data_IF_409032255622
#
_entry.id   IF_409032255622
#
_cell.length_a   1.000
_cell.length_b   1.000
_cell.length_c   1.000
_cell.angle_alpha   90.00
_cell.angle_beta   90.00
_cell.angle_gamma   90.00
#
_symmetry.space_group_name_H-M   'P 1'
#
loop_
_entity.id
_entity.type
_entity.pdbx_description
1 polymer ?
#
# COMPACT_ATOMS: atom_id res chain seq x y z
N UNK A 1 -3.23 -21.57 -12.74
CA UNK A 1 -4.15 -20.15 -12.49
C UNK A 1 -3.76 -19.56 -10.94
N UNK A 2 -2.60 -18.62 -10.89
CA UNK A 2 -2.20 -18.22 -9.64
C UNK A 2 -3.11 -16.93 -9.40
N UNK A 3 -2.81 -16.44 -7.84
CA UNK A 3 -3.57 -15.28 -7.25
C UNK A 3 -2.35 -14.54 -6.73
N UNK A 4 -2.40 -13.39 -7.43
CA UNK A 4 -1.02 -12.25 -7.19
C UNK A 4 -1.74 -10.97 -6.48
N UNK A 5 -1.07 -10.73 -5.79
CA UNK A 5 -1.41 -9.29 -4.64
C UNK A 5 -1.04 -8.37 -4.82
N UNK A 6 -1.56 -6.84 -5.37
CA UNK A 6 -0.53 -6.21 -5.53
C UNK A 6 -0.66 -4.63 -4.26
N UNK A 7 0.31 -4.68 -3.37
CA UNK A 7 0.40 -4.16 -2.05
C UNK A 7 1.09 -2.87 -2.40
N UNK A 8 -0.22 -1.17 -2.31
CA UNK A 8 0.51 -0.02 -2.73
C UNK A 8 0.50 0.61 -1.74
N UNK A 9 1.55 1.24 -1.35
CA UNK A 9 1.40 2.42 -0.61
C UNK A 9 3.10 3.25 -0.65
N UNK A 10 2.79 4.51 0.28
CA UNK A 10 4.36 5.02 0.51
C UNK A 10 5.46 5.00 1.08
N UNK A 11 5.57 3.44 2.18
CA UNK A 11 6.69 2.36 2.51
C UNK A 11 7.48 3.37 3.22
N UNK A 12 7.57 4.84 3.91
CA UNK A 12 8.15 6.25 3.76
C UNK A 12 8.43 6.47 5.10
N UNK A 13 8.82 5.17 6.26
CA UNK A 13 9.74 4.28 5.81
C UNK A 13 8.65 2.50 5.92
N UNK A 14 8.65 1.51 5.21
CA UNK A 14 8.35 -0.11 5.64
C UNK A 14 8.21 -0.04 6.46
N UNK A 15 7.17 -0.28 7.44
CA UNK A 15 6.92 -0.76 8.82
C UNK A 15 6.90 -2.34 9.09
N UNK A 16 6.54 -2.82 10.24
CA UNK A 16 6.69 -4.31 10.75
C UNK A 16 5.11 -4.49 10.53
N UNK A 17 4.28 -3.80 10.59
CA UNK A 17 2.40 -3.29 10.16
C UNK A 17 2.33 -3.80 8.55
N UNK A 18 3.14 -2.93 7.81
CA UNK A 18 2.90 -3.59 6.49
C UNK A 18 3.20 -4.93 5.98
N UNK A 19 4.63 -5.63 6.84
CA UNK A 19 4.71 -6.91 6.33
C UNK A 19 3.47 -8.20 7.59
N UNK A 20 3.35 -7.78 8.23
CA UNK A 20 2.20 -8.62 8.78
C UNK A 20 0.96 -8.34 7.90
N UNK A 21 0.67 -7.20 7.88
CA UNK A 21 -0.69 -7.25 6.58
C UNK A 21 -0.60 -7.90 5.33
N UNK A 22 0.75 -7.40 4.61
CA UNK A 22 0.84 -8.69 3.70
C UNK A 22 1.14 -10.34 4.00
N UNK A 23 1.59 -9.97 4.81
CA UNK A 23 1.78 -12.07 5.32
C UNK A 23 0.36 -12.65 5.66
N UNK A 24 -0.53 -11.72 6.16
CA UNK A 24 -1.71 -12.18 6.67
C UNK A 24 -2.75 -12.24 5.46
N UNK A 25 -2.66 -11.87 5.06
CA UNK A 25 -3.49 -11.40 3.29
C UNK A 25 -3.10 -12.53 2.56
N UNK A 26 -1.50 -12.59 2.43
CA UNK A 26 -1.05 -14.27 1.31
C UNK A 26 -1.77 -15.08 1.94
N UNK A 27 -1.42 -15.32 3.35
CA UNK A 27 -2.27 -16.29 3.69
C UNK A 27 -3.71 -16.78 3.78
N UNK A 28 -4.81 -15.90 3.98
CA UNK A 28 -6.04 -15.53 3.96
C UNK A 28 -6.74 -16.12 2.41
N UNK A 29 -6.11 -15.22 2.01
CA UNK A 29 -6.49 -14.95 0.06
C UNK A 29 -5.80 -16.37 -0.76
N UNK A 30 -4.62 -16.88 0.20
CA UNK A 30 -4.28 -17.71 -0.63
C UNK A 30 -3.56 -17.11 -2.28
N UNK A 31 -2.78 -16.26 -1.66
CA UNK A 31 -1.90 -15.62 -2.98
C UNK A 31 -0.34 -16.13 -2.93
N UNK A 32 -0.01 -16.31 -4.07
CA UNK A 32 1.44 -17.00 -4.69
C UNK A 32 1.79 -15.96 -4.69
N UNK A 33 1.66 -15.35 -5.02
CA UNK A 33 2.56 -13.82 -4.90
C UNK A 33 1.80 -12.69 -4.12
N UNK A 34 3.20 -11.87 -3.19
CA UNK A 34 2.87 -10.18 -3.19
C UNK A 34 3.52 -9.31 -3.63
N UNK A 35 3.02 -8.38 -4.61
CA UNK A 35 4.29 -7.32 -4.88
C UNK A 35 3.80 -6.02 -4.24
N UNK A 36 4.70 -5.51 -3.42
CA UNK A 36 5.07 -4.09 -2.72
C UNK A 36 5.34 -3.00 -3.67
N UNK A 37 4.44 -1.92 -3.74
CA UNK A 37 4.11 -0.70 -4.87
C UNK A 37 4.59 -0.11 -3.93
N UNK A 38 5.92 0.79 -3.83
CA UNK A 38 6.06 1.86 -3.25
C UNK A 38 5.66 2.98 -4.55
N UNK A 39 4.46 4.21 -4.42
CA UNK A 39 4.27 5.24 -5.13
C UNK A 39 5.07 5.91 -5.10
N UNK A 40 5.16 6.33 -6.28
CA UNK A 40 5.99 7.47 -6.87
C UNK A 40 5.74 9.06 -5.90
N UNK A 41 7.00 9.63 -5.99
CA UNK A 41 7.31 11.21 -4.93
C UNK A 41 6.08 12.27 -5.28
N UNK A 42 5.69 11.91 -6.85
CA UNK A 42 5.43 12.73 -6.93
C UNK A 42 3.21 12.56 -7.05
N UNK A 43 3.04 12.42 -5.94
CA UNK A 43 1.43 12.17 -6.20
C UNK A 43 1.02 13.85 -4.96
N UNK A 44 0.08 13.80 -5.28
CA UNK A 44 -0.61 14.77 -4.88
C UNK A 44 -1.34 15.21 -3.98
N UNK A 45 -1.26 14.12 -3.17
CA UNK A 45 -2.32 13.95 -1.79
C UNK A 45 -1.17 13.33 -0.60
N UNK A 46 -0.34 13.23 -1.31
CA UNK A 46 1.07 12.80 0.19
C UNK A 46 2.36 13.14 -0.30
N UNK A 47 2.90 13.80 0.51
CA UNK A 47 4.51 14.39 0.38
C UNK A 47 5.19 13.35 0.87
N UNK A 48 5.85 12.82 0.16
CA UNK A 48 7.09 11.56 1.12
C UNK A 48 7.98 12.55 1.55
N UNK A 49 8.71 11.72 2.58
CA UNK A 49 9.79 12.07 3.23
C UNK A 49 11.43 11.61 2.57
N UNK A 50 11.29 10.91 2.43
CA UNK A 50 12.52 10.41 1.44
C UNK A 50 12.42 10.14 0.05
N UNK A 51 13.38 9.89 -0.60
CA UNK A 51 13.60 9.87 -2.39
C UNK A 51 13.06 8.24 -2.32
N UNK A 52 12.68 7.97 -3.98
CA UNK A 52 12.11 6.35 -3.84
C UNK A 52 13.00 5.71 -3.93
N UNK A 53 14.98 6.01 -3.98
CA UNK A 53 15.59 5.02 -4.18
C UNK A 53 15.77 4.53 -2.65
N UNK A 54 15.49 5.29 -1.36
CA UNK A 54 15.46 5.05 -0.32
C UNK A 54 14.51 4.14 0.10
N UNK A 55 13.69 4.54 -0.30
CA UNK A 55 12.39 3.68 -0.18
C UNK A 55 12.26 1.99 -0.62
N UNK A 56 12.94 2.15 -2.20
CA UNK A 56 13.26 1.36 -2.54
C UNK A 56 14.12 0.05 -1.65
N UNK A 57 15.48 0.43 -1.17
CA UNK A 57 16.51 -0.15 -0.84
C UNK A 57 15.61 -0.71 0.71
N UNK A 58 14.93 0.35 1.31
CA UNK A 58 14.21 -0.56 2.91
C UNK A 58 13.31 -1.20 2.37
N UNK A 59 12.28 -1.59 1.58
CA UNK A 59 11.35 -2.14 0.98
C UNK A 59 12.06 -3.63 0.52
N UNK A 60 13.45 -3.69 -0.31
CA UNK A 60 14.31 -4.80 -0.26
C UNK A 60 14.88 -5.29 1.16
N UNK A 61 15.22 -4.37 1.65
CA UNK A 61 16.22 -5.09 2.76
C UNK A 61 14.66 -5.99 3.58
N UNK A 62 13.70 -5.11 3.96
CA UNK A 62 12.43 -5.78 4.41
C UNK A 62 11.85 -7.15 4.23
N UNK A 63 12.19 -7.25 2.62
CA UNK A 63 11.33 -8.46 2.57
C UNK A 63 12.28 -9.73 2.19
N UNK A 64 13.73 -9.24 2.25
CA UNK A 64 14.88 -10.46 1.79
C UNK A 64 14.27 -11.31 2.78
N UNK A 65 14.54 -12.37 1.48
CA UNK A 65 14.41 -13.69 2.19
C UNK A 65 12.37 -14.66 2.22
N UNK A 66 12.09 -13.64 1.62
CA UNK A 66 10.40 -14.60 1.49
C UNK A 66 9.97 -14.32 0.37
N UNK A 67 9.81 -15.93 -0.30
CA UNK A 67 9.30 -16.30 -1.20
C UNK A 67 8.17 -15.63 -1.96
N UNK A 68 7.42 -15.27 -0.90
CA UNK A 68 6.37 -14.98 -1.64
C UNK A 68 5.92 -13.39 -1.55
N UNK A 69 7.19 -12.45 -1.56
CA UNK A 69 7.07 -11.02 -1.34
C UNK A 69 8.40 -10.49 -2.12
N UNK A 70 7.53 -9.69 -3.27
CA UNK A 70 8.21 -8.69 -4.52
C UNK A 70 8.69 -7.50 -4.41
N UNK A 71 9.47 -6.91 -4.41
CA UNK A 71 9.14 -5.23 -4.94
C UNK A 71 9.06 -4.65 -6.27
N UNK A 72 7.94 -4.14 -6.51
CA UNK A 72 7.69 -3.48 -7.76
C UNK A 72 8.30 -2.34 -8.05
N UNK A 73 8.95 -1.72 -9.15
CA UNK A 73 9.43 -0.44 -9.38
C UNK A 73 8.55 0.57 -10.13
N UNK A 74 7.67 -0.33 -10.28
CA UNK A 74 6.75 0.31 -11.71
C UNK A 74 6.42 1.98 -11.75
N UNK A 75 5.76 2.23 -10.49
CA UNK A 75 5.83 3.87 -9.80
C UNK A 75 6.60 4.15 -9.73
N UNK A 76 7.50 4.46 -9.27
CA UNK A 76 8.83 4.99 -8.70
C UNK A 76 9.98 5.00 -10.45
N UNK A 77 10.16 3.95 -11.06
CA UNK A 77 10.80 4.27 -12.02
C UNK A 77 10.21 4.19 -13.73
N UNK A 78 9.25 3.44 -13.86
CA UNK A 78 8.31 3.49 -14.95
C UNK A 78 7.91 4.50 -15.53
N UNK A 79 7.11 5.27 -14.39
CA UNK A 79 6.17 6.11 -14.17
C UNK A 79 6.10 7.47 -13.44
N UNK A 80 7.77 7.64 -12.60
CA UNK A 80 8.30 8.61 -11.94
C UNK A 80 7.99 9.78 -13.17
N UNK A 81 7.44 10.48 -12.82
CA UNK A 81 7.51 12.06 -13.39
C UNK A 81 6.20 12.37 -14.28
N UNK A 82 5.37 11.04 -14.80
CA UNK A 82 4.37 11.09 -15.82
C UNK A 82 2.94 11.46 -14.90
N UNK A 83 2.10 11.94 -15.34
CA UNK A 83 0.70 12.27 -14.81
C UNK A 83 -0.23 10.87 -15.00
N UNK A 84 0.42 9.86 -15.34
CA UNK A 84 -0.53 8.44 -14.99
C UNK A 84 -0.02 7.63 -14.00
N UNK A 85 -0.11 8.19 -12.32
CA UNK A 85 0.35 7.66 -11.46
C UNK A 85 -1.07 6.94 -10.94
N UNK A 86 -1.97 6.64 -11.61
CA UNK A 86 -3.20 6.32 -11.03
C UNK A 86 -3.34 4.31 -11.09
N UNK A 87 -3.76 4.26 -9.82
CA UNK A 87 -4.29 2.62 -9.75
C UNK A 87 -4.46 1.75 -10.80
N UNK A 88 -5.71 2.79 -11.52
CA UNK A 88 -6.08 2.02 -12.56
C UNK A 88 -5.56 2.00 -13.36
N UNK A 89 -3.91 2.15 -13.61
CA UNK A 89 -2.82 2.22 -14.86
C UNK A 89 -2.01 1.09 -14.01
N UNK A 90 -1.77 1.13 -12.94
CA UNK A 90 -1.11 0.43 -12.09
C UNK A 90 -1.56 -1.42 -12.22
N UNK A 91 -2.93 -1.54 -12.79
CA UNK A 91 -3.57 -2.45 -12.01
C UNK A 91 -3.37 -3.63 -13.70
N UNK A 92 -3.86 -2.34 -14.69
CA UNK A 92 -3.87 -2.88 -15.98
C UNK A 92 -2.80 -3.56 -16.47
N UNK A 93 -1.26 -2.58 -15.46
CA UNK A 93 0.18 -3.18 -15.75
C UNK A 93 -0.22 -4.20 -15.17
N UNK A 94 0.15 -5.28 -13.92
CA UNK A 94 -0.25 -6.51 -13.55
C UNK A 94 -1.34 -7.24 -13.84
N UNK A 95 -2.08 -7.08 -14.57
CA UNK A 95 -3.45 -7.39 -15.18
C UNK A 95 -2.51 -8.19 -16.67
N UNK A 96 -1.75 -7.12 -17.64
CA UNK A 96 -1.16 -7.25 -18.33
C UNK A 96 0.37 -8.33 -18.41
N UNK A 97 1.10 -8.36 -17.66
CA UNK A 97 2.06 -9.17 -16.87
C UNK A 97 1.63 -10.56 -16.43
N UNK A 98 0.26 -10.17 -16.14
CA UNK A 98 -0.06 -12.06 -15.86
C UNK A 98 -1.77 -12.25 -15.95
N UNK A 99 -0.83 -12.04 -17.54
CA UNK A 99 -2.82 -12.43 -17.91
C UNK A 99 -3.65 -14.01 -17.91
N UNK A 100 -2.75 -14.77 -16.62
CA UNK A 100 -3.55 -16.11 -16.89
C UNK A 100 -3.91 -16.43 -15.73
N UNK A 101 -3.51 -15.34 -14.66
CA UNK A 101 -3.69 -14.92 -12.89
C UNK A 101 -4.54 -14.27 -12.45
N UNK A 102 -5.19 -14.36 -11.17
CA UNK A 102 -6.22 -13.35 -11.21
C UNK A 102 -5.43 -12.31 -10.10
N UNK A 103 -5.31 -11.26 -10.21
CA UNK A 103 -4.68 -9.94 -9.80
C UNK A 103 -5.60 -9.22 -8.72
N UNK A 104 -5.31 -8.72 -8.10
CA UNK A 104 -5.99 -8.13 -6.68
C UNK A 104 -5.04 -7.14 -6.07
N UNK A 105 -5.59 -5.96 -6.16
CA UNK A 105 -5.61 -4.81 -5.29
C UNK A 105 -5.57 -4.58 -3.66
N UNK A 106 -4.66 -4.82 -3.11
CA UNK A 106 -4.53 -4.47 -1.76
C UNK A 106 -4.65 -3.06 -0.95
N UNK A 107 -5.71 -3.21 -0.09
CA UNK A 107 -5.96 -1.93 0.32
C UNK A 107 -6.23 -2.45 2.19
N UNK A 108 -6.09 -1.02 2.39
CA UNK A 108 -7.39 -0.89 3.94
C UNK A 108 -8.72 -0.64 4.13
N UNK A 109 -9.43 -0.81 4.92
CA UNK A 109 -10.73 -0.37 4.80
C UNK A 109 -11.09 1.24 4.89
N UNK A 110 -10.18 1.80 5.53
CA UNK A 110 -9.68 3.30 4.78
C UNK A 110 -9.73 3.61 3.77
N UNK A 111 -9.28 2.96 2.97
CA UNK A 111 -9.20 3.47 1.37
C UNK A 111 -10.44 2.84 0.58
N UNK A 112 -11.10 1.81 1.41
CA UNK A 112 -12.66 1.60 0.35
C UNK A 112 -13.41 2.48 0.91
N UNK A 113 -13.26 3.20 1.66
CA UNK A 113 -14.01 4.61 2.24
C UNK A 113 -13.84 5.47 1.01
N UNK A 114 -12.29 5.50 0.74
CA UNK A 114 -12.44 7.09 -0.08
C UNK A 114 -12.70 6.68 -1.65
N UNK A 115 -12.19 5.25 -1.87
CA UNK A 115 -12.54 4.96 -3.13
C UNK A 115 -13.54 6.01 -4.21
N UNK A 116 -14.85 5.85 -3.49
CA UNK A 116 -16.19 6.60 -3.36
C UNK A 116 -16.75 7.97 -3.07
N UNK A 117 -15.55 8.42 -1.89
CA UNK A 117 -15.85 9.41 -1.91
C UNK A 117 -16.00 10.62 -2.17
N UNK A 118 -17.09 11.37 -2.81
CA UNK A 118 -17.76 12.57 -2.93
C UNK A 118 -17.42 13.49 -2.64
N UNK A 119 -17.46 13.52 -1.09
CA UNK A 119 -17.28 15.05 -0.36
C UNK A 119 -15.84 15.40 -0.87
N UNK A 120 -15.03 14.35 -0.82
CA UNK A 120 -13.25 15.07 -1.47
C UNK A 120 -13.70 15.90 -2.68
N UNK A 121 -12.35 16.73 -1.85
CA UNK A 121 -11.99 17.99 -2.93
C UNK A 121 -11.91 16.70 -4.59
N UNK A 122 -12.18 17.90 -5.90
CA UNK A 122 -12.12 16.71 -6.98
C UNK A 122 -10.27 16.44 -7.55
N UNK A 123 -9.94 17.01 -6.95
CA UNK A 123 -8.31 16.44 -7.61
C UNK A 123 -7.46 15.52 -6.34
N UNK A 124 -8.60 15.47 -5.33
CA UNK A 124 -8.08 14.01 -4.53
C UNK A 124 -8.73 12.64 -4.19
N UNK A 125 -9.87 12.94 -5.59
CA UNK A 125 -10.85 11.55 -5.69
C UNK A 125 -10.19 11.04 -6.37
N UNK A 126 -10.21 9.75 -6.55
CA UNK A 126 -9.95 8.56 -7.36
C UNK A 126 -10.30 8.68 -8.13
N UNK A 127 -9.38 9.05 -9.51
CA UNK A 127 -9.47 8.80 -10.78
C UNK A 127 -9.31 6.99 -11.52
N UNK A 128 -10.67 7.34 -12.51
CA UNK A 128 -11.19 6.52 -13.05
C UNK A 128 -11.75 5.23 -11.98
N UNK A 129 -12.13 5.45 -10.91
CA UNK A 129 -12.46 4.90 -9.70
C UNK A 129 -13.67 3.76 -10.63
N UNK A 130 -14.95 3.95 -11.47
CA UNK A 130 -15.72 2.93 -11.89
C UNK A 130 -14.96 2.37 -13.16
N UNK A 131 -14.20 2.36 -13.48
CA UNK A 131 -13.36 1.45 -14.68
C UNK A 131 -12.52 0.60 -13.68
N UNK A 132 -11.81 0.87 -12.42
CA UNK A 132 -11.03 0.31 -11.48
C UNK A 132 -11.79 -1.12 -10.90
N UNK A 133 -13.13 0.01 -10.72
CA UNK A 133 -13.57 -1.51 -9.97
C UNK A 133 -14.75 -2.48 -10.85
N UNK A 134 -14.93 -1.75 -11.75
CA UNK A 134 -15.76 -3.11 -13.08
C UNK A 134 -15.02 -3.68 -13.54
N UNK A 135 -12.93 -3.16 -13.62
CA UNK A 135 -12.25 -4.27 -14.44
C UNK A 135 -10.95 -5.04 -13.37
N UNK A 136 -11.42 -4.92 -12.02
CA UNK A 136 -10.45 -5.24 -11.05
C UNK A 136 -10.79 -5.42 -9.78
N UNK A 137 -10.20 -7.08 -9.05
CA UNK A 137 -10.10 -7.23 -7.92
C UNK A 137 -9.82 -6.77 -6.50
N UNK A 138 -10.20 -6.57 -5.57
CA UNK A 138 -9.97 -6.21 -4.38
C UNK A 138 -9.78 -6.74 -3.22
N UNK A 139 -8.85 -7.18 -2.32
CA UNK A 139 -8.38 -7.58 -1.15
C UNK A 139 -8.21 -6.48 -0.15
N UNK A 140 -9.78 -6.51 1.16
CA UNK A 140 -9.86 -5.25 1.48
C UNK A 140 -9.63 -5.81 2.81
N UNK A 141 -8.61 -5.22 3.70
CA UNK A 141 -8.05 -5.55 5.19
C UNK A 141 -9.23 -4.52 5.99
N UNK A 142 -9.69 -5.25 6.91
CA UNK A 142 -10.23 -4.45 8.33
C UNK A 142 -9.32 -3.68 8.66
N UNK A 143 -9.30 -2.35 9.38
CA UNK A 143 -8.85 -1.42 9.99
C UNK A 143 -9.27 -0.83 10.89
N UNK A 144 -9.00 -0.62 12.15
CA UNK A 144 -9.60 0.67 13.05
C UNK A 144 -11.57 0.35 13.17
N UNK A 145 -11.87 -0.66 12.86
CA UNK A 145 -13.26 -0.97 13.63
C UNK A 145 -14.04 -0.75 12.24
N UNK A 146 -13.69 0.03 11.29
CA UNK A 146 -14.50 0.12 9.99
C UNK A 146 -14.95 -0.60 9.55
N UNK A 147 -16.53 -0.94 9.35
CA UNK A 147 -16.98 -2.06 8.98
C UNK A 147 -17.47 -1.87 7.67
N UNK A 148 -16.77 -2.29 6.41
CA UNK A 148 -16.42 -2.34 5.51
C UNK A 148 -17.70 -2.60 4.84
N UNK A 149 -18.58 -3.87 5.02
CA UNK A 149 -20.10 -3.55 4.80
C UNK A 149 -20.89 -2.96 4.60
N UNK A 150 -20.27 -1.92 5.65
CA UNK A 150 -21.65 -0.91 5.48
C UNK A 150 -21.02 0.33 4.71
N UNK A 151 -19.77 -0.08 4.26
CA UNK A 151 -19.21 1.22 3.99
C UNK A 151 -19.69 0.80 2.28
N UNK A 152 -19.51 -0.37 1.83
CA UNK A 152 -20.11 -1.00 0.35
C UNK A 152 -21.49 -0.74 0.58
N UNK A 153 -22.51 -1.06 1.21
CA UNK A 153 -23.62 -0.87 1.03
C UNK A 153 -24.48 0.18 1.37
N UNK A 154 -23.82 1.20 1.51
CA UNK A 154 -23.68 2.99 1.59
C UNK A 154 -23.88 3.64 -0.10
N UNK A 155 -22.32 2.83 -0.56
CA UNK A 155 -22.40 3.48 -1.61
C UNK A 155 -22.66 2.29 -3.30
N UNK A 156 -23.43 3.20 -3.90
CA UNK A 156 -24.26 2.89 -4.86
C UNK A 156 -23.45 2.35 -5.87
N UNK A 157 -21.82 3.06 -6.10
CA UNK A 157 -20.69 2.23 -7.00
C UNK A 157 -20.54 0.97 -6.62
N UNK A 158 -19.65 0.74 -5.05
CA UNK A 158 -19.60 -0.45 -5.03
C UNK A 158 -20.97 -1.56 -4.18
N UNK A 159 -21.64 -1.11 -3.96
CA UNK A 159 -23.05 -2.05 -4.01
C UNK A 159 -23.32 -2.57 -5.48
N UNK A 160 -23.30 -2.03 -6.45
CA UNK A 160 -23.08 -2.82 -7.89
C UNK A 160 -22.52 -3.77 -8.27
N UNK A 161 -21.21 -3.72 -7.33
CA UNK A 161 -19.95 -4.73 -7.87
C UNK A 161 -19.79 -5.70 -6.47
N UNK A 162 -20.64 -5.73 -5.85
CA UNK A 162 -20.59 -6.15 -4.02
C UNK A 162 -21.38 -7.86 -4.73
N UNK A 163 -20.42 -8.47 -5.81
CA UNK A 163 -20.89 -9.20 -6.05
C UNK A 163 -20.32 -10.99 -5.70
N UNK A 164 -19.61 -11.04 -4.48
CA UNK A 164 -18.80 -11.86 -3.46
C UNK A 164 -17.62 -12.32 -4.33
N UNK A 165 -17.62 -11.69 -5.90
CA UNK A 165 -15.90 -11.96 -6.33
C UNK A 165 -15.06 -10.62 -6.62
N UNK A 166 -15.82 -9.31 -6.70
CA UNK A 166 -15.06 -8.39 -6.75
C UNK A 166 -14.55 -7.76 -5.27
N UNK A 167 -14.82 -7.79 -4.34
CA UNK A 167 -14.41 -7.38 -3.01
C UNK A 167 -14.14 -8.66 -2.13
N UNK A 168 -12.46 -9.30 -2.01
CA UNK A 168 -12.52 -10.08 -1.14
C UNK A 168 -12.25 -9.30 0.40
N UNK A 169 -12.82 -9.85 1.44
CA UNK A 169 -12.95 -9.11 2.57
C UNK A 169 -12.46 -9.78 3.30
N UNK A 170 -11.39 -8.92 4.31
CA UNK A 170 -10.22 -9.73 5.52
C UNK A 170 -10.85 -9.00 6.86
N UNK A 171 -11.71 -9.68 7.47
CA UNK A 171 -12.23 -8.98 8.81
C UNK A 171 -11.46 -9.00 9.91
N UNK A 172 -10.55 -10.14 9.77
CA UNK A 172 -9.42 -10.18 10.90
C UNK A 172 -7.75 -9.97 10.68
N UNK A 173 -7.39 -9.28 11.07
CA UNK A 173 -5.95 -8.56 10.78
C UNK A 173 -5.62 -7.81 12.45
N UNK A 174 -3.96 -8.07 12.43
CA UNK A 174 -3.28 -7.20 13.25
C UNK A 174 -3.88 -5.62 13.56
N UNK A 175 -4.63 -5.75 14.09
CA UNK A 175 -4.92 -3.98 14.42
C UNK A 175 -3.94 -2.96 15.39
N UNK A 176 -2.72 -2.53 14.71
CA UNK A 176 -1.98 -1.86 15.57
C UNK A 176 -1.85 -0.49 14.99
N UNK A 177 -1.51 0.26 16.20
CA UNK A 177 -1.26 1.99 15.51
C UNK A 177 0.00 2.63 15.23
N UNK A 178 0.60 1.22 14.72
CA UNK A 178 1.88 1.94 14.12
C UNK A 178 2.08 2.44 12.72
N UNK A 179 2.40 3.81 12.64
CA UNK A 179 2.16 4.18 11.12
C UNK A 179 4.06 4.81 10.98
N UNK A 180 4.36 5.15 9.82
CA UNK A 180 4.82 5.24 9.27
C UNK A 180 5.45 6.87 9.74
N UNK A 181 4.19 7.83 9.57
CA UNK A 181 4.04 9.40 10.74
C UNK A 181 5.07 8.99 12.25
N UNK A 182 4.27 8.18 12.74
CA UNK A 182 5.08 7.61 14.09
C UNK A 182 6.61 7.65 14.10
N UNK A 183 6.71 6.26 13.33
CA UNK A 183 8.28 6.30 13.27
C UNK A 183 9.28 7.21 12.23
N UNK A 184 8.64 8.33 11.85
CA UNK A 184 10.03 9.30 11.30
C UNK A 184 10.14 10.40 12.63
N UNK A 185 8.39 10.51 12.96
CA UNK A 185 8.92 11.87 14.26
C UNK A 185 9.58 11.55 15.38
N UNK A 186 9.53 9.83 15.46
CA UNK A 186 10.39 9.23 16.88
C UNK A 186 12.01 9.65 16.22
N UNK A 187 12.03 9.50 15.05
CA UNK A 187 13.48 9.88 14.70
C UNK A 187 13.91 11.08 14.70
N UNK A 188 12.81 11.63 14.37
CA UNK A 188 12.82 13.13 14.32
C UNK A 188 13.12 13.78 16.05
N UNK A 189 13.10 13.52 16.73
CA UNK A 189 12.79 13.58 18.06
C UNK A 189 14.22 13.25 19.00
N UNK A 190 14.68 12.81 18.24
CA UNK A 190 15.67 11.75 18.74
C UNK A 190 15.57 10.05 19.23
N UNK A 191 14.60 9.92 19.37
CA UNK A 191 14.17 8.54 19.76
C UNK A 191 14.42 7.24 18.89
N UNK A 192 14.04 5.83 19.39
CA UNK A 192 14.79 4.46 19.04
C UNK A 192 13.21 4.06 18.79
N UNK A 193 12.87 4.34 17.65
CA UNK A 193 11.60 3.01 16.96
C UNK A 193 11.94 1.89 16.13
N UNK A 194 13.10 1.12 16.73
CA UNK A 194 13.88 -0.33 16.33
C UNK A 194 12.48 -1.47 16.40
N UNK A 195 11.97 -1.72 17.27
CA UNK A 195 11.15 -2.74 17.41
C UNK A 195 9.91 -2.20 16.40
N UNK A 196 9.76 -1.22 15.78
CA UNK A 196 8.57 -0.73 14.89
C UNK A 196 9.15 -1.10 12.87
N UNK A 197 10.03 -1.36 13.14
CA UNK A 197 11.11 -1.72 11.74
C UNK A 197 11.31 -2.92 12.01
N UNK A 198 11.58 -3.67 10.51
CA UNK A 198 12.66 -4.36 10.01
C UNK A 198 13.94 -4.21 10.50
N UNK A 199 14.80 -4.78 11.36
CA UNK A 199 16.09 -5.02 11.68
C UNK A 199 16.91 -4.24 10.34
N UNK A 200 16.84 -4.51 9.66
CA UNK A 200 17.65 -4.56 8.69
C UNK A 200 17.34 -2.91 7.76
N UNK A 201 16.24 -2.69 8.41
CA UNK A 201 15.71 -1.28 7.29
C UNK A 201 15.85 -0.24 8.98
N UNK A 202 15.98 -0.48 10.06
CA UNK A 202 16.39 0.22 10.80
C UNK A 202 18.01 1.29 11.38
N UNK A 203 18.45 -0.31 10.53
CA UNK A 203 20.19 -0.13 10.39
C UNK A 203 19.91 0.92 9.38
N UNK A 204 19.54 0.83 7.94
CA UNK A 204 19.83 1.50 7.11
C UNK A 204 18.94 3.18 7.12
N UNK A 205 18.58 3.27 7.52
CA UNK A 205 18.06 4.27 8.44
C UNK A 205 18.71 5.38 8.68
N UNK A 206 19.53 4.83 10.17
CA UNK A 206 20.47 5.07 11.01
C UNK A 206 21.87 5.35 10.26
N UNK A 207 22.14 4.39 8.85
CA UNK A 207 23.58 4.75 8.28
C UNK A 207 23.39 5.79 7.19
N UNK A 208 22.15 6.33 7.23
CA UNK A 208 21.95 7.29 5.96
C UNK A 208 20.94 8.59 6.66
N UNK A 209 21.29 8.32 7.95
CA UNK A 209 20.76 9.48 8.96
C UNK A 209 19.44 10.15 8.01
N UNK A 210 18.27 8.82 7.77
CA UNK A 210 16.75 9.68 7.08
C UNK A 210 16.46 9.96 8.74
N UNK A 211 15.17 10.96 8.25
CA UNK A 211 14.67 11.01 9.21
C UNK A 211 14.36 12.18 10.56
N UNK A 212 16.27 12.37 10.66
CA UNK A 212 16.48 12.77 11.75
C UNK A 212 16.70 14.47 11.44
N UNK A 213 16.41 15.27 12.41
CA UNK A 213 16.04 16.79 12.35
C UNK A 213 17.82 16.69 11.73
N UNK A 214 17.66 18.17 11.03
CA UNK A 214 19.20 18.42 10.80
C UNK A 214 19.78 19.12 12.34
N UNK A 215 20.59 18.92 12.76
CA UNK A 215 21.42 19.69 13.65
C UNK A 215 21.47 20.70 13.63
N UNK A 216 21.44 22.21 14.11
CA UNK A 216 21.09 23.59 13.22
C UNK A 216 22.88 23.56 13.96
N UNK A 217 23.77 23.59 13.38
CA UNK A 217 25.29 24.03 13.61
C UNK A 217 25.04 25.41 13.90
#
# INVERSE_FOLDING_TARGET
MGKIGVYGSSFDPVTNVHLWTASTIAHRAKLDKVFFLPCANGRIDKQMKTSNEHRWEMLKLAIGGNPLFEVSDYEINERAGTSKQYTWYTMEYFKSRFPKDEVYFIMGADLLEDIDNQELPVHLRWKFREKLIANHKFIVMARDGIDMLKIISKSPLLRNYDDGNTFHLIDKGLSMEISSTYIRDEFAMGGEPRYLLPDQCYQYIVDNKLYQKALNS
#
